data_IF_215359696991
#
_entry.id   IF_215359696991
#
_cell.length_a   1.000
_cell.length_b   1.000
_cell.length_c   1.000
_cell.angle_alpha   90.00
_cell.angle_beta   90.00
_cell.angle_gamma   90.00
#
_symmetry.space_group_name_H-M   'P 1'
#
loop_
_entity.id
_entity.type
_entity.pdbx_description
1 polymer ?
#
# COMPACT_ATOMS: atom_id res chain seq x y z
N UNK A 1 13.60 -23.26 50.33
CA UNK A 1 13.29 -22.77 48.81
C UNK A 1 13.70 -24.02 47.95
N UNK A 2 14.60 -24.50 48.45
CA UNK A 2 14.82 -26.02 47.30
C UNK A 2 13.54 -26.80 47.61
N UNK A 3 12.96 -27.49 48.41
CA UNK A 3 11.40 -28.16 48.31
C UNK A 3 10.80 -27.59 47.37
N UNK A 4 10.43 -26.46 47.29
CA UNK A 4 9.29 -25.91 46.88
C UNK A 4 9.65 -26.30 44.56
N UNK A 5 10.66 -25.66 44.92
CA UNK A 5 11.33 -26.10 43.68
C UNK A 5 11.42 -27.05 42.74
N UNK A 6 11.49 -28.21 43.50
CA UNK A 6 11.96 -29.61 43.71
C UNK A 6 10.44 -30.42 43.78
N UNK A 7 9.48 -30.09 43.71
CA UNK A 7 7.94 -29.98 44.12
C UNK A 7 7.59 -29.80 42.52
N UNK A 8 7.66 -28.55 42.29
CA UNK A 8 7.72 -28.06 41.31
C UNK A 8 7.68 -28.80 39.72
N UNK A 9 8.99 -29.35 40.11
CA UNK A 9 9.89 -29.74 39.12
C UNK A 9 9.71 -31.36 38.69
N UNK A 10 8.77 -32.03 39.81
CA UNK A 10 8.21 -33.05 39.66
C UNK A 10 6.54 -33.50 39.16
N UNK A 11 6.20 -31.92 39.55
CA UNK A 11 4.42 -31.79 39.35
C UNK A 11 4.49 -31.79 37.38
N UNK A 12 5.72 -30.72 37.14
CA UNK A 12 5.64 -30.11 35.67
C UNK A 12 5.93 -31.40 34.69
N UNK A 13 6.98 -32.16 35.24
CA UNK A 13 7.49 -33.47 34.62
C UNK A 13 6.60 -34.74 34.38
N UNK A 14 5.35 -34.83 35.38
CA UNK A 14 4.44 -35.90 35.74
C UNK A 14 3.01 -35.33 34.56
N UNK A 15 2.96 -33.68 34.72
CA UNK A 15 2.11 -32.96 33.89
C UNK A 15 2.07 -32.81 32.22
N UNK A 16 3.70 -33.19 31.88
CA UNK A 16 4.18 -32.54 30.90
C UNK A 16 3.59 -32.32 29.60
N UNK A 17 2.61 -33.19 28.79
CA UNK A 17 1.78 -33.01 27.83
C UNK A 17 0.64 -31.70 28.78
N UNK A 18 0.27 -31.57 29.44
CA UNK A 18 -0.57 -30.35 29.93
C UNK A 18 0.51 -29.26 30.28
N UNK A 19 1.29 -29.27 30.22
CA UNK A 19 2.03 -28.00 30.51
C UNK A 19 2.56 -27.71 28.92
N UNK A 20 3.03 -28.66 28.15
CA UNK A 20 2.95 -28.47 26.65
C UNK A 20 1.48 -27.70 25.81
N UNK A 21 0.21 -28.33 26.27
CA UNK A 21 -0.84 -27.64 26.07
C UNK A 21 -0.98 -26.75 26.54
N UNK A 22 -0.89 -26.12 27.36
CA UNK A 22 -0.68 -24.81 28.06
C UNK A 22 -0.15 -23.75 27.30
N UNK A 23 0.97 -23.97 27.00
CA UNK A 23 1.62 -23.33 26.01
C UNK A 23 1.35 -22.79 24.74
N UNK A 24 1.02 -24.19 24.09
CA UNK A 24 -0.22 -24.15 23.05
C UNK A 24 -0.87 -23.12 22.96
N UNK A 25 -1.83 -23.29 23.95
CA UNK A 25 -3.00 -22.52 24.34
C UNK A 25 -2.60 -21.17 24.49
N UNK A 26 -1.68 -20.47 25.16
CA UNK A 26 -1.01 -19.30 25.21
C UNK A 26 -0.56 -18.55 23.91
N UNK A 27 0.24 -19.51 23.58
CA UNK A 27 1.13 -19.03 21.85
C UNK A 27 -0.42 -18.85 21.10
N UNK A 28 -1.55 -19.76 20.67
CA UNK A 28 -2.41 -19.34 19.72
C UNK A 28 -3.40 -18.30 20.28
N UNK A 29 -3.70 -17.93 21.68
CA UNK A 29 -4.14 -16.58 22.08
C UNK A 29 -3.49 -15.15 21.57
N UNK A 30 -2.03 -15.31 21.66
CA UNK A 30 -1.47 -14.66 21.45
C UNK A 30 -1.08 -14.22 20.46
N UNK A 31 -0.73 -15.19 19.14
CA UNK A 31 -1.12 -15.32 17.81
C UNK A 31 -2.52 -14.46 17.56
N UNK A 32 -3.72 -15.11 17.97
CA UNK A 32 -4.51 -14.43 17.47
C UNK A 32 -5.17 -12.94 17.76
N UNK A 33 -4.39 -12.66 19.35
CA UNK A 33 -4.04 -11.16 19.69
C UNK A 33 -3.22 -10.42 18.71
N UNK A 34 -2.01 -10.72 18.51
CA UNK A 34 -0.66 -10.22 17.36
C UNK A 34 -1.68 -10.07 16.04
N UNK A 35 -2.33 -10.89 15.76
CA UNK A 35 -2.71 -11.18 14.56
C UNK A 35 -4.00 -9.67 14.74
N UNK A 36 -5.04 -9.62 15.89
CA UNK A 36 -5.89 -8.84 15.28
C UNK A 36 -5.45 -7.45 15.89
N UNK A 37 -4.00 -7.00 16.55
CA UNK A 37 -3.50 -5.65 16.92
C UNK A 37 -2.66 -5.07 16.29
N UNK A 38 -2.07 -6.05 15.63
CA UNK A 38 -0.76 -5.90 15.05
C UNK A 38 -1.17 -4.18 13.54
N UNK A 39 -1.12 -3.03 14.30
CA UNK A 39 -1.08 -2.13 13.18
C UNK A 39 0.01 -2.49 12.02
N UNK A 40 -0.37 -1.98 10.91
CA UNK A 40 1.44 -2.13 9.72
C UNK A 40 1.61 -0.77 10.32
N UNK A 41 3.35 -1.62 10.53
CA UNK A 41 4.40 -0.34 10.80
C UNK A 41 4.25 0.69 10.08
N UNK A 42 3.30 1.80 10.31
CA UNK A 42 3.32 3.13 9.55
C UNK A 42 4.83 3.76 9.89
N UNK A 43 5.82 4.05 8.88
CA UNK A 43 6.83 4.79 8.57
C UNK A 43 6.77 5.90 8.58
N UNK A 44 5.47 7.11 8.86
CA UNK A 44 5.01 7.92 9.36
C UNK A 44 6.00 8.48 10.71
N UNK A 45 6.41 9.11 10.93
CA UNK A 45 7.21 10.37 11.90
C UNK A 45 6.10 10.71 12.35
N UNK A 46 5.27 10.47 12.89
CA UNK A 46 4.03 11.62 13.59
C UNK A 46 4.57 11.80 15.61
N UNK A 47 4.69 12.85 15.62
CA UNK A 47 5.12 12.97 17.15
C UNK A 47 3.96 13.99 17.36
N UNK A 48 3.13 13.37 18.07
CA UNK A 48 1.16 14.03 18.33
C UNK A 48 1.72 14.88 19.54
N UNK A 49 1.31 16.40 19.22
CA UNK A 49 1.33 17.27 20.59
C UNK A 49 2.26 18.48 20.26
N UNK A 50 3.47 17.87 19.50
CA UNK A 50 3.94 19.17 18.93
C UNK A 50 4.16 20.15 18.36
N UNK A 51 4.22 21.49 18.07
CA UNK A 51 4.09 22.32 17.43
C UNK A 51 4.57 22.50 15.91
N UNK A 52 5.58 21.30 15.56
CA UNK A 52 5.85 21.41 14.39
C UNK A 52 4.66 19.80 13.97
N UNK A 53 3.66 19.33 14.67
CA UNK A 53 3.22 18.03 14.28
C UNK A 53 1.67 19.28 13.38
N UNK A 54 1.50 20.66 14.60
CA UNK A 54 -0.15 20.95 14.31
C UNK A 54 0.42 21.90 12.81
N UNK A 55 1.83 22.48 12.68
CA UNK A 55 2.13 22.87 11.56
C UNK A 55 1.93 22.18 10.27
N UNK A 56 2.01 20.92 10.07
CA UNK A 56 2.27 20.07 9.56
C UNK A 56 0.53 19.92 8.83
N UNK A 57 0.21 19.41 10.00
CA UNK A 57 -1.34 19.47 9.66
C UNK A 57 -2.63 20.29 9.78
N UNK A 58 -1.70 21.72 9.68
CA UNK A 58 -2.18 23.08 8.94
C UNK A 58 -1.96 22.93 7.31
N UNK A 59 -1.03 22.73 7.17
CA UNK A 59 0.15 22.69 6.09
C UNK A 59 -0.89 21.56 5.18
N UNK A 60 -1.10 20.39 5.48
CA UNK A 60 -1.95 19.13 5.01
C UNK A 60 -3.64 19.96 4.73
N UNK A 61 -3.85 20.59 5.60
CA UNK A 61 -5.48 21.24 5.20
C UNK A 61 -5.40 22.64 4.81
N UNK A 62 -4.45 22.99 4.38
CA UNK A 62 -4.64 24.34 2.96
C UNK A 62 -3.62 23.59 1.81
N UNK A 63 -2.67 22.69 2.13
CA UNK A 63 -2.33 22.09 0.79
C UNK A 63 -2.02 20.48 0.61
N UNK A 64 -3.91 19.95 0.49
CA UNK A 64 -4.33 18.73 0.81
C UNK A 64 -3.39 17.33 -0.26
N UNK A 65 -2.83 18.14 -1.48
CA UNK A 65 -2.30 17.33 -2.38
C UNK A 65 -1.03 17.39 -2.53
N UNK A 66 -0.37 18.16 -1.18
CA UNK A 66 1.51 18.34 -1.41
C UNK A 66 2.54 17.03 -0.43
N UNK A 67 1.42 17.10 0.51
CA UNK A 67 1.46 15.97 1.67
C UNK A 67 1.67 14.50 0.95
N UNK A 68 0.50 14.00 -0.10
CA UNK A 68 -0.16 12.76 -0.76
C UNK A 68 1.52 12.67 -1.41
N UNK A 69 1.52 11.17 -1.25
CA UNK A 69 2.55 9.84 -1.61
C UNK A 69 2.23 9.49 -2.93
N UNK A 70 3.19 9.78 -4.06
CA UNK A 70 3.13 9.67 -5.13
C UNK A 70 3.56 8.29 -5.78
N UNK A 71 2.47 7.75 -6.72
CA UNK A 71 2.80 6.48 -7.31
C UNK A 71 2.64 6.64 -8.70
N UNK A 72 2.96 6.32 -10.16
CA UNK A 72 2.83 6.10 -10.90
C UNK A 72 2.28 4.98 -11.52
N UNK A 73 1.39 5.00 -12.95
CA UNK A 73 0.95 3.71 -13.88
C UNK A 73 1.35 4.17 -14.92
N UNK A 74 2.45 3.40 -15.30
CA UNK A 74 3.12 3.54 -16.50
C UNK A 74 2.59 2.98 -17.90
N UNK A 75 2.30 3.33 -19.00
CA UNK A 75 1.59 2.69 -20.33
C UNK A 75 2.67 2.47 -21.02
N UNK A 76 2.65 1.42 -21.98
CA UNK A 76 3.70 1.03 -23.04
C UNK A 76 2.39 0.65 -24.26
N UNK A 77 2.31 1.27 -25.79
CA UNK A 77 1.72 1.01 -26.67
C UNK A 77 2.18 0.08 -27.50
N UNK A 78 1.18 -0.86 -28.30
CA UNK A 78 2.00 -1.74 -29.26
C UNK A 78 2.97 -1.49 -30.17
N UNK A 79 3.89 -2.23 -30.68
CA UNK A 79 4.60 -2.11 -31.58
C UNK A 79 3.82 -1.24 -32.84
N UNK A 80 4.52 -0.25 -33.24
CA UNK A 80 3.89 0.44 -34.59
C UNK A 80 2.34 1.28 -34.23
N UNK A 81 2.09 1.70 -32.98
CA UNK A 81 1.32 2.49 -32.61
C UNK A 81 1.87 3.10 -31.26
N UNK A 82 1.16 4.66 -31.03
CA UNK A 82 0.89 5.36 -30.19
C UNK A 82 0.05 5.71 -28.43
N UNK A 83 0.40 5.81 -27.79
CA UNK A 83 -0.54 6.48 -26.34
C UNK A 83 -1.59 7.18 -27.10
N UNK A 84 -1.59 7.91 -28.08
CA UNK A 84 -2.39 8.83 -28.60
C UNK A 84 -3.45 8.36 -29.25
N UNK A 85 -3.09 6.99 -29.90
CA UNK A 85 -4.19 6.17 -30.30
C UNK A 85 -5.43 5.92 -29.08
N UNK A 86 -4.64 5.35 -27.78
CA UNK A 86 -5.61 4.79 -27.10
C UNK A 86 -5.98 6.00 -25.59
N UNK A 87 -5.87 7.16 -26.21
CA UNK A 87 -6.25 8.19 -25.21
C UNK A 87 -7.50 8.08 -24.18
N UNK A 88 -8.32 7.55 -25.27
CA UNK A 88 -10.08 7.09 -24.22
C UNK A 88 -9.46 6.05 -23.86
N UNK A 89 -8.97 4.78 -23.70
CA UNK A 89 -8.60 3.77 -22.83
C UNK A 89 -7.99 4.47 -21.74
N UNK A 90 -6.72 5.53 -21.42
CA UNK A 90 -5.97 5.76 -20.32
C UNK A 90 -6.83 6.60 -19.77
N UNK A 91 -7.86 7.62 -20.39
CA UNK A 91 -8.26 8.36 -19.83
C UNK A 91 -9.94 7.89 -19.11
N UNK A 92 -10.31 6.74 -19.81
CA UNK A 92 -10.95 6.04 -18.80
C UNK A 92 -10.34 5.60 -17.57
N UNK A 93 -9.00 4.62 -17.78
CA UNK A 93 -8.74 4.28 -16.29
C UNK A 93 -8.48 5.62 -15.19
N UNK A 94 -8.13 6.70 -15.88
CA UNK A 94 -7.34 7.69 -15.22
C UNK A 94 -8.97 8.11 -14.06
N UNK A 95 -10.05 8.13 -15.15
CA UNK A 95 -11.24 8.71 -14.21
C UNK A 95 -11.58 7.26 -13.25
N UNK A 96 -11.61 6.49 -13.60
CA UNK A 96 -11.69 5.05 -12.19
C UNK A 96 -10.99 4.87 -11.39
N UNK A 97 -9.50 5.76 -11.64
CA UNK A 97 -8.72 5.60 -10.00
C UNK A 97 -9.04 6.85 -9.40
N UNK A 98 -9.40 7.50 -10.09
CA UNK A 98 -9.20 9.11 -9.54
C UNK A 98 -10.84 8.81 -8.24
N UNK A 99 -11.73 7.78 -9.17
CA UNK A 99 -12.76 7.28 -7.69
C UNK A 99 -12.52 6.77 -6.95
N UNK A 100 -11.46 5.83 -6.69
CA UNK A 100 -11.19 5.04 -5.89
C UNK A 100 -10.66 5.64 -4.22
N UNK A 101 -11.50 5.46 -3.45
CA UNK A 101 -11.13 6.14 -1.72
C UNK A 101 -9.87 5.72 -1.65
N UNK A 102 -9.06 7.08 -1.41
CA UNK A 102 -8.00 7.76 -0.91
C UNK A 102 -7.04 7.55 -1.48
N UNK A 103 -7.36 8.33 -3.27
CA UNK A 103 -6.84 8.83 -4.27
C UNK A 103 -7.25 10.38 -3.85
N UNK A 104 -5.96 11.17 -3.87
CA UNK A 104 -6.16 12.48 -3.60
C UNK A 104 -6.03 13.24 -5.27
N UNK A 105 -5.64 12.70 -6.45
CA UNK A 105 -5.64 13.33 -7.58
C UNK A 105 -4.89 12.13 -8.67
N UNK A 106 -4.92 12.42 -9.77
CA UNK A 106 -4.81 12.03 -10.75
C UNK A 106 -4.36 12.97 -11.75
N UNK A 107 -2.96 12.65 -12.35
CA UNK A 107 -2.61 13.89 -13.28
C UNK A 107 -2.29 13.25 -14.75
N UNK A 108 -3.07 13.11 -15.78
CA UNK A 108 -2.67 12.35 -16.99
C UNK A 108 -1.29 12.93 -17.91
N UNK A 109 -0.71 12.39 -18.68
CA UNK A 109 0.10 12.82 -19.87
C UNK A 109 -0.46 13.93 -20.62
N UNK A 110 -1.93 13.96 -21.08
CA UNK A 110 -2.44 15.19 -21.53
C UNK A 110 -2.31 16.15 -20.95
N UNK A 111 -2.94 16.20 -19.27
CA UNK A 111 -1.95 17.80 -18.91
C UNK A 111 -0.38 17.89 -18.30
N UNK A 112 -0.14 16.75 -18.64
CA UNK A 112 1.84 16.86 -18.04
C UNK A 112 2.45 16.33 -19.56
N UNK A 113 2.44 17.16 -20.49
CA UNK A 113 2.99 16.34 -21.79
C UNK A 113 4.64 15.83 -21.63
N UNK A 114 5.43 16.35 -20.13
CA UNK A 114 6.62 15.87 -20.10
C UNK A 114 6.50 14.32 -19.43
N UNK A 115 5.20 13.35 -19.40
CA UNK A 115 4.70 12.13 -18.75
C UNK A 115 5.00 11.50 -20.41
N UNK A 116 5.01 11.66 -21.46
CA UNK A 116 4.81 11.07 -22.43
C UNK A 116 6.33 11.17 -23.16
N UNK A 117 6.49 9.88 -23.85
CA UNK A 117 8.16 9.76 -24.26
C UNK A 117 7.97 10.53 -25.60
N UNK A 118 9.35 10.81 -26.30
CA UNK A 118 8.98 11.91 -27.64
C UNK A 118 8.68 11.32 -28.73
N UNK A 119 8.77 9.74 -29.11
CA UNK A 119 7.90 8.78 -29.81
C UNK A 119 6.32 8.88 -29.51
N UNK A 120 6.10 9.21 -28.32
CA UNK A 120 4.60 8.39 -28.31
C UNK A 120 4.63 7.46 -27.87
N UNK A 121 5.12 6.83 -27.09
CA UNK A 121 4.87 5.14 -27.46
C UNK A 121 4.90 4.29 -26.28
N UNK A 122 5.73 5.92 -24.81
CA UNK A 122 5.19 5.46 -23.79
C UNK A 122 5.30 6.74 -22.60
N UNK A 123 3.75 6.44 -21.80
CA UNK A 123 3.76 7.61 -21.08
C UNK A 123 2.68 6.71 -19.53
N UNK A 124 2.97 7.73 -18.80
CA UNK A 124 2.25 7.26 -17.27
C UNK A 124 1.20 8.44 -16.78
N UNK A 125 0.45 7.64 -15.69
CA UNK A 125 -0.42 8.88 -15.16
C UNK A 125 0.71 8.72 -13.76
N UNK A 126 0.31 9.86 -13.36
CA UNK A 126 0.82 10.18 -11.98
C UNK A 126 -0.19 9.93 -11.12
N UNK A 127 -0.70 9.20 -9.87
CA UNK A 127 -1.54 9.14 -9.04
C UNK A 127 -0.93 9.95 -7.75
N UNK A 128 -1.96 10.78 -7.02
CA UNK A 128 -1.44 11.01 -5.42
C UNK A 128 -2.33 10.01 -4.97
N UNK A 129 -1.91 9.54 -3.86
CA UNK A 129 -2.57 8.62 -2.58
C UNK A 129 -2.22 9.11 -1.29
N UNK A 130 -3.14 8.96 -0.35
CA UNK A 130 -3.09 8.95 1.29
C UNK A 130 -3.15 10.61 1.43
N UNK A 131 -3.27 10.57 2.18
CA UNK A 131 -3.47 11.99 3.05
C UNK A 131 -2.11 12.41 4.40
N UNK A 132 -1.59 13.58 4.50
CA UNK A 132 -0.48 13.76 5.89
C UNK A 132 0.56 12.66 5.88
N UNK A 133 1.30 12.07 4.69
CA UNK A 133 2.45 11.95 4.66
C UNK A 133 2.12 10.47 4.78
N UNK A 134 0.86 9.87 5.03
CA UNK A 134 0.45 8.69 5.60
C UNK A 134 0.75 7.68 4.35
N UNK A 135 1.20 6.30 4.84
CA UNK A 135 0.65 5.43 3.79
C UNK A 135 -0.50 4.70 3.27
N UNK A 136 -0.69 4.91 1.83
CA UNK A 136 -1.85 4.71 1.47
C UNK A 136 -2.69 3.13 2.29
N UNK A 137 -3.65 3.29 2.39
CA UNK A 137 -4.31 2.26 2.85
C UNK A 137 -4.41 1.03 1.74
N UNK A 138 -3.60 -0.39 1.96
CA UNK A 138 -3.47 -1.55 1.56
C UNK A 138 -4.83 -1.72 0.27
N UNK A 139 -6.31 -1.56 1.02
CA UNK A 139 -7.20 -1.48 0.17
C UNK A 139 -7.35 -0.80 -0.85
N UNK A 140 -7.22 0.55 -1.13
CA UNK A 140 -6.30 1.74 -1.97
C UNK A 140 -5.86 0.98 -3.34
N UNK A 141 -4.69 0.04 -2.59
CA UNK A 141 -2.98 -0.15 -3.40
C UNK A 141 -3.88 -1.49 -4.25
N UNK A 142 -4.21 -1.86 -3.68
CA UNK A 142 -5.50 -3.45 -4.24
C UNK A 142 -6.28 -2.75 -5.28
N UNK A 143 -7.02 -2.09 -5.24
CA UNK A 143 -8.11 -1.60 -6.02
C UNK A 143 -7.37 -0.88 -7.45
N UNK A 144 -6.37 -0.11 -6.73
CA UNK A 144 -5.42 0.48 -7.86
C UNK A 144 -4.91 -0.84 -8.62
N UNK A 145 -4.27 -1.79 -8.59
CA UNK A 145 -3.46 -2.76 -8.96
C UNK A 145 -4.88 -3.23 -9.46
N UNK A 146 -5.51 -3.87 -9.14
CA UNK A 146 -6.69 -4.62 -10.24
C UNK A 146 -7.27 -3.69 -11.39
N UNK A 147 -7.53 -2.26 -10.80
CA UNK A 147 -7.98 -1.35 -12.44
C UNK A 147 -6.37 -1.57 -13.53
N UNK A 148 -5.31 -1.61 -13.03
CA UNK A 148 -4.55 -1.46 -13.58
C UNK A 148 -4.76 -2.84 -14.88
N UNK A 149 -5.02 -3.55 -14.13
CA UNK A 149 -4.66 -5.32 -14.73
C UNK A 149 -5.98 -5.34 -15.25
N UNK A 150 -7.36 -4.67 -15.03
CA UNK A 150 -8.55 -5.18 -15.73
C UNK A 150 -8.20 -4.04 -17.42
N UNK A 151 -7.83 -3.31 -16.84
CA UNK A 151 -7.04 -1.86 -18.44
C UNK A 151 -5.47 -2.84 -19.20
N UNK A 152 -4.75 -3.06 -18.46
CA UNK A 152 -3.83 -3.82 -19.05
C UNK A 152 -4.58 -5.40 -20.30
N UNK A 153 -5.38 -5.89 -19.59
CA UNK A 153 -6.05 -6.95 -19.88
C UNK A 153 -7.31 -6.77 -21.34
N UNK A 154 -8.08 -5.34 -21.58
CA UNK A 154 -8.81 -5.05 -22.13
C UNK A 154 -8.51 -3.84 -23.42
N UNK A 155 -7.47 -3.28 -22.78
CA UNK A 155 -6.90 -1.96 -23.98
C UNK A 155 -5.77 -2.61 -24.98
N UNK A 156 -5.19 -4.01 -24.80
CA UNK A 156 -3.99 -4.20 -25.10
C UNK A 156 -2.43 -3.55 -24.85
N UNK A 157 -2.77 -2.66 -24.03
CA UNK A 157 -1.51 -2.16 -23.69
C UNK A 157 -0.50 -2.44 -22.73
N UNK A 158 0.64 -2.54 -22.64
CA UNK A 158 1.37 -3.02 -21.41
C UNK A 158 1.09 -1.45 -20.48
N UNK A 159 0.54 -2.57 -18.89
CA UNK A 159 0.35 -1.72 -17.77
C UNK A 159 1.20 -1.73 -16.36
N UNK A 160 1.98 -1.16 -16.43
CA UNK A 160 2.90 -1.22 -14.81
C UNK A 160 2.39 -0.43 -13.56
N UNK A 161 2.29 -0.72 -12.62
CA UNK A 161 2.15 -0.14 -11.50
C UNK A 161 3.33 0.18 -10.57
N UNK A 162 3.78 1.76 -10.65
CA UNK A 162 5.10 1.89 -9.57
C UNK A 162 5.18 2.98 -8.37
N UNK A 163 5.77 2.67 -7.83
CA UNK A 163 6.41 4.51 -6.83
C UNK A 163 5.83 3.56 -5.53
N UNK A 164 5.09 4.65 -5.10
CA UNK A 164 4.33 4.39 -3.67
C UNK A 164 3.09 3.94 -4.25
N UNK A 165 2.73 3.18 -4.60
CA UNK A 165 1.28 2.15 -5.82
C UNK A 165 1.78 1.00 -5.25
N UNK A 166 2.89 0.69 -5.58
CA UNK A 166 3.51 -0.91 -4.69
C UNK A 166 3.34 -0.78 -3.63
N UNK A 167 2.35 -2.16 -3.28
CA UNK A 167 1.96 -2.54 -1.80
C UNK A 167 3.52 -3.36 -1.18
N UNK A 168 4.27 -2.93 -0.66
CA UNK A 168 5.41 -3.18 0.02
C UNK A 168 5.14 -4.30 1.24
N UNK A 169 4.16 -5.52 0.72
CA UNK A 169 3.89 -7.00 1.08
C UNK A 169 5.00 -7.62 1.01
N UNK A 170 5.14 -7.59 2.43
CA UNK A 170 6.85 -8.82 2.12
C UNK A 170 6.18 -10.10 1.78
N UNK A 171 6.72 -11.00 0.17
CA UNK A 171 6.52 -11.58 0.22
C UNK A 171 6.80 -12.19 -1.20
N UNK A 172 6.59 -10.60 -1.74
CA UNK A 172 6.69 -11.69 -3.67
C UNK A 172 8.50 -11.46 -4.05
N UNK A 173 9.51 -12.01 -4.26
CA UNK A 173 10.43 -12.01 -4.59
C UNK A 173 10.39 -12.77 -6.06
N UNK A 174 9.73 -12.46 -6.94
CA UNK A 174 9.51 -13.03 -8.16
C UNK A 174 11.63 -13.24 -9.16
#
# INVERSE_FOLDING_TARGET
MGDFLHTLGEKTFKAKWWVVAGWIVVLGVLGVLAAHYMQPLSNSLSIPGTEAQKTLDKYDEVFPSSSARTGRIVFEAPTGTTLTEYSTEVQALADKVAAVDGVKGVVTYEQNPSALSEDGTIGYLTVQVGANGGIPDESTLEQVDTLANDARESSGLTVEVGGDLISNAPGEIV
#
